data_IF_764794877625
#
_entry.id   IF_764794877625
#
_cell.length_a   1.000
_cell.length_b   1.000
_cell.length_c   1.000
_cell.angle_alpha   90.00
_cell.angle_beta   90.00
_cell.angle_gamma   90.00
#
_symmetry.space_group_name_H-M   'P 1'
#
loop_
_entity.id
_entity.type
_entity.pdbx_description
1 polymer ?
#
# COMPACT_ATOMS: atom_id res chain seq x y z
N UNK A 1 2.75 11.17 7.23
CA UNK A 1 3.42 10.18 8.17
C UNK A 1 3.96 8.97 7.55
N UNK A 2 5.14 8.52 8.53
CA UNK A 2 5.90 7.00 7.88
C UNK A 2 6.22 6.44 9.19
N UNK A 3 6.01 4.99 9.06
CA UNK A 3 6.32 4.28 10.07
C UNK A 3 6.87 2.91 9.28
N UNK A 4 8.39 2.90 10.25
CA UNK A 4 8.99 1.03 9.71
C UNK A 4 8.14 0.71 10.95
N UNK A 5 7.94 -0.42 10.17
CA UNK A 5 7.42 -2.01 10.68
C UNK A 5 8.72 -2.94 11.28
N UNK A 6 8.46 -3.53 12.62
CA UNK A 6 9.80 -4.45 12.94
C UNK A 6 9.75 -5.54 11.82
N UNK A 7 10.88 -6.38 11.93
CA UNK A 7 10.96 -6.92 11.29
C UNK A 7 10.56 -8.50 11.51
N UNK A 8 10.18 -8.58 13.11
CA UNK A 8 9.55 -9.48 13.88
C UNK A 8 8.48 -9.63 13.00
N UNK A 9 7.38 -8.88 12.51
CA UNK A 9 6.01 -9.22 12.29
C UNK A 9 6.26 -10.11 11.04
N UNK A 10 7.19 -10.04 10.23
CA UNK A 10 7.71 -10.65 8.86
C UNK A 10 8.20 -12.33 9.34
N UNK A 11 7.96 -13.73 8.33
CA UNK A 11 8.56 -15.04 8.64
C UNK A 11 9.80 -14.98 8.21
N UNK A 12 10.49 -13.55 7.37
CA UNK A 12 11.73 -13.58 7.11
C UNK A 12 12.27 -12.09 7.35
N UNK A 13 13.54 -11.93 6.71
CA UNK A 13 14.20 -10.95 6.91
C UNK A 13 13.92 -9.75 6.03
N UNK A 14 13.11 -8.47 6.74
CA UNK A 14 12.69 -7.73 5.75
C UNK A 14 13.17 -6.00 6.37
N UNK A 15 13.01 -5.17 5.79
CA UNK A 15 13.09 -3.61 5.90
C UNK A 15 11.76 -3.36 5.48
N UNK A 16 10.75 -3.05 6.45
CA UNK A 16 9.60 -2.88 5.29
C UNK A 16 8.73 -1.35 6.32
N UNK A 17 8.07 -0.03 5.36
CA UNK A 17 7.84 1.00 5.67
C UNK A 17 6.26 1.59 4.90
N UNK A 18 5.72 1.93 5.71
CA UNK A 18 4.18 2.38 5.82
C UNK A 18 4.29 3.70 5.49
N UNK A 19 3.50 4.52 4.75
CA UNK A 19 3.67 5.87 4.59
C UNK A 19 2.27 6.34 3.98
N UNK A 20 1.54 7.45 5.18
CA UNK A 20 0.17 7.80 4.84
C UNK A 20 0.59 9.56 4.42
N UNK A 21 -0.16 10.56 3.53
CA UNK A 21 -0.17 11.61 2.80
C UNK A 21 -1.18 11.69 2.94
N UNK A 22 -1.94 12.82 3.11
CA UNK A 22 -3.37 13.50 3.18
C UNK A 22 -3.38 14.74 2.69
N UNK A 23 -4.22 15.44 1.83
CA UNK A 23 -4.12 16.87 1.20
C UNK A 23 -5.38 17.17 1.68
N UNK A 24 -5.16 19.04 1.74
CA UNK A 24 -6.55 19.28 2.19
C UNK A 24 -7.99 19.17 0.84
N UNK A 25 -7.77 18.90 0.04
CA UNK A 25 -8.93 18.59 -1.05
C UNK A 25 -8.98 17.35 -0.64
N UNK A 26 -8.93 16.01 0.27
CA UNK A 26 -9.08 14.70 0.37
C UNK A 26 -8.43 13.89 -0.65
N UNK A 27 -7.65 14.63 -1.04
CA UNK A 27 -6.47 13.74 -2.01
C UNK A 27 -5.66 12.86 -0.76
N UNK A 28 -5.14 11.63 -1.18
CA UNK A 28 -4.19 11.10 -0.87
C UNK A 28 -3.56 10.24 -1.57
N UNK A 29 -2.84 10.42 -1.22
CA UNK A 29 -1.30 8.96 -1.41
C UNK A 29 -0.97 7.74 -0.22
N UNK A 30 -1.10 6.54 0.10
CA UNK A 30 -1.03 5.84 0.76
C UNK A 30 0.17 4.43 -0.05
N UNK A 31 1.68 4.41 0.79
CA UNK A 31 2.03 3.75 -0.10
C UNK A 31 3.06 2.44 1.07
N UNK A 32 3.51 1.40 1.02
CA UNK A 32 3.92 0.29 1.63
C UNK A 32 4.71 -0.12 0.48
N UNK A 33 5.92 -0.31 0.82
CA UNK A 33 7.28 -0.87 1.06
C UNK A 33 7.85 -1.64 1.48
N UNK A 34 8.36 -2.69 0.67
CA UNK A 34 9.12 -4.28 1.36
C UNK A 34 10.38 -4.10 0.60
N UNK A 35 11.55 -3.96 1.58
CA UNK A 35 12.79 -4.67 0.75
C UNK A 35 13.17 -6.06 1.62
N UNK A 36 13.59 -6.92 0.54
CA UNK A 36 13.86 -8.45 0.74
C UNK A 36 15.01 -9.07 0.14
N UNK A 37 15.70 -9.91 0.67
CA UNK A 37 17.05 -10.18 -0.36
C UNK A 37 16.56 -10.91 -2.20
N UNK A 38 15.20 -11.12 -2.57
CA UNK A 38 14.85 -11.47 -3.66
C UNK A 38 14.18 -9.95 -4.65
N UNK A 39 14.33 -9.03 -4.05
CA UNK A 39 13.66 -7.68 -4.43
C UNK A 39 13.02 -6.91 -3.75
N UNK A 40 12.11 -5.95 -4.27
CA UNK A 40 11.12 -4.47 -3.31
C UNK A 40 9.80 -5.46 -3.89
N UNK A 41 8.94 -5.06 -2.79
CA UNK A 41 8.16 -5.38 -3.21
C UNK A 41 7.07 -4.19 -2.71
N UNK A 42 6.19 -3.48 -3.27
CA UNK A 42 5.65 -2.47 -2.98
C UNK A 42 4.04 -2.21 -3.28
N UNK A 43 3.09 -1.53 -3.02
CA UNK A 43 2.03 -1.37 -3.34
C UNK A 43 1.51 0.21 -2.95
N UNK A 44 0.48 0.61 -3.71
CA UNK A 44 0.00 2.06 -3.26
C UNK A 44 -1.54 2.59 -3.46
N UNK A 45 -1.86 3.01 -2.52
CA UNK A 45 -3.33 3.50 -3.06
C UNK A 45 -3.37 4.99 -3.15
N UNK A 46 -4.08 5.67 -4.10
CA UNK A 46 -3.89 6.82 -4.45
C UNK A 46 -5.32 7.43 -4.86
N UNK A 47 -5.34 8.63 -4.24
CA UNK A 47 -7.01 9.71 -4.42
C UNK A 47 -6.73 10.46 -5.10
N UNK A 48 -6.05 11.04 -6.32
CA UNK A 48 -6.44 12.39 -6.65
C UNK A 48 -6.14 12.60 -8.78
N UNK A 49 -6.28 13.35 -9.12
CA UNK A 49 -7.15 13.27 -10.14
C UNK A 49 -5.73 12.80 -10.85
N UNK A 50 -5.86 12.18 -12.06
CA UNK A 50 -4.42 11.57 -13.42
C UNK A 50 -5.84 11.73 -14.84
N UNK A 51 -4.74 11.82 -15.85
CA UNK A 51 -5.02 11.48 -17.20
C UNK A 51 -5.57 10.12 -17.54
N UNK A 52 -4.88 9.33 -17.11
CA UNK A 52 -5.09 7.99 -17.47
C UNK A 52 -5.98 6.43 -16.84
N UNK A 53 -6.45 7.27 -15.43
CA UNK A 53 -7.16 6.63 -14.25
C UNK A 53 -8.20 7.07 -13.67
N UNK A 54 -8.97 6.83 -13.25
CA UNK A 54 -10.10 6.89 -12.26
C UNK A 54 -9.15 8.31 -10.92
N UNK A 55 -10.00 9.00 -10.22
CA UNK A 55 -9.68 9.83 -8.94
C UNK A 55 -9.52 9.04 -7.91
N UNK A 56 -9.88 7.89 -7.86
CA UNK A 56 -9.45 6.63 -6.82
C UNK A 56 -8.84 5.56 -7.42
N UNK A 57 -7.59 5.43 -7.24
CA UNK A 57 -6.77 3.92 -8.33
C UNK A 57 -6.17 2.73 -7.35
N UNK A 58 -5.71 1.71 -7.89
CA UNK A 58 -4.80 1.15 -6.63
C UNK A 58 -3.21 0.80 -8.06
N UNK A 59 -2.23 1.04 -7.05
CA UNK A 59 -1.01 0.73 -7.97
C UNK A 59 -0.33 -0.86 -7.33
N UNK A 60 -0.69 -1.76 -8.07
CA UNK A 60 -0.55 -3.15 -7.41
C UNK A 60 1.05 -3.40 -7.35
N UNK A 61 1.51 -4.61 -6.85
CA UNK A 61 2.71 -5.05 -6.30
C UNK A 61 2.99 -5.76 -7.50
N UNK A 62 4.26 -5.70 -8.16
CA UNK A 62 6.05 -5.84 -6.95
C UNK A 62 6.05 -4.47 -6.98
N UNK A 63 5.76 -3.69 -7.96
CA UNK A 63 6.64 -2.78 -8.24
C UNK A 63 5.76 -1.29 -7.94
N UNK A 64 4.59 -0.84 -7.97
CA UNK A 64 3.69 -0.19 -7.87
C UNK A 64 3.53 0.91 -9.33
N UNK A 65 3.85 -0.09 -10.35
CA UNK A 65 4.18 0.79 -11.25
C UNK A 65 2.52 1.57 -12.00
N UNK A 66 3.44 2.77 -12.74
CA UNK A 66 1.71 3.91 -13.42
C UNK A 66 1.46 3.25 -14.33
N UNK A 67 1.93 2.34 -15.29
CA UNK A 67 1.39 1.55 -16.12
C UNK A 67 0.16 0.40 -15.78
N UNK A 68 0.22 0.21 -14.86
CA UNK A 68 -0.14 -0.96 -14.19
C UNK A 68 -2.00 -0.18 -13.17
N UNK A 69 -1.73 0.60 -13.07
CA UNK A 69 -2.51 1.17 -12.00
C UNK A 69 -3.93 0.97 -12.61
N UNK A 70 -4.72 0.69 -11.70
CA UNK A 70 -6.17 -0.07 -11.38
C UNK A 70 -7.02 0.79 -11.02
N UNK A 71 -8.22 1.40 -12.03
CA UNK A 71 -9.13 2.07 -11.07
C UNK A 71 -9.84 1.37 -10.27
N UNK A 72 -10.47 2.26 -8.95
CA UNK A 72 -10.89 1.77 -7.85
C UNK A 72 -12.14 2.71 -7.09
N UNK A 73 -12.67 2.52 -6.25
CA UNK A 73 -13.46 3.44 -5.39
C UNK A 73 -12.94 3.02 -3.68
N UNK A 74 -12.62 4.24 -2.87
CA UNK A 74 -11.89 4.49 -1.62
C UNK A 74 -13.31 5.18 -0.65
N UNK A 75 -13.51 4.45 0.67
CA UNK A 75 -14.22 5.16 1.23
C UNK A 75 -13.95 6.14 1.35
N UNK A 76 -14.92 7.23 1.70
CA UNK A 76 -14.72 8.77 1.98
C UNK A 76 -14.12 8.73 3.43
N UNK A 77 -14.74 8.48 4.45
CA UNK A 77 -13.64 8.15 5.91
C UNK A 77 -12.37 8.14 5.91
N UNK A 78 -11.80 8.77 6.10
CA UNK A 78 -10.16 8.54 6.01
C UNK A 78 -9.80 7.44 7.00
N UNK A 79 -10.40 6.98 7.93
CA UNK A 79 -10.33 5.56 8.67
C UNK A 79 -10.68 4.82 8.40
N UNK A 80 -11.95 4.75 7.40
CA UNK A 80 -12.35 3.26 6.92
C UNK A 80 -10.98 3.02 5.54
N UNK A 81 -10.18 4.36 4.60
CA UNK A 81 -9.00 3.98 3.56
C UNK A 81 -8.46 3.35 5.02
N UNK A 82 -8.02 3.81 5.53
CA UNK A 82 -6.78 3.33 6.39
C UNK A 82 -6.84 1.60 7.24
N UNK A 83 -8.32 1.20 7.26
CA UNK A 83 -8.83 0.23 7.14
C UNK A 83 -8.82 -0.97 6.01
N UNK A 84 -9.22 -0.44 5.05
CA UNK A 84 -9.08 -1.11 3.72
C UNK A 84 -7.27 -1.63 3.55
N UNK A 85 -6.78 -0.48 3.86
CA UNK A 85 -5.18 -0.71 3.33
C UNK A 85 -4.54 -1.39 4.00
N UNK A 86 -4.74 -1.36 5.68
CA UNK A 86 -3.92 -2.32 6.33
C UNK A 86 -4.63 -3.54 6.56
N UNK A 87 -5.96 -4.04 6.43
CA UNK A 87 -6.22 -5.36 6.07
C UNK A 87 -5.77 -6.13 5.02
N UNK A 88 -5.27 -5.42 3.92
CA UNK A 88 -4.95 -5.83 2.37
C UNK A 88 -3.12 -5.94 3.10
N UNK A 89 -2.53 -5.24 4.35
CA UNK A 89 -1.55 -5.71 4.39
C UNK A 89 -1.81 -6.87 5.42
N UNK A 90 -2.19 -6.94 6.11
CA UNK A 90 -2.69 -8.21 7.54
C UNK A 90 -2.41 -9.61 6.46
N UNK A 91 -3.41 -9.61 5.61
CA UNK A 91 -3.52 -10.77 4.47
C UNK A 91 -2.44 -11.26 3.99
N UNK A 92 -1.29 -10.04 3.52
CA UNK A 92 -0.09 -10.14 2.43
C UNK A 92 0.42 -10.75 3.38
N UNK A 93 0.48 -10.45 4.94
CA UNK A 93 1.57 -10.88 5.77
C UNK A 93 1.36 -12.21 6.90
N UNK A 94 0.13 -12.21 6.58
CA UNK A 94 -0.37 -13.90 7.14
C UNK A 94 -0.05 -14.87 5.50
N UNK A 95 -0.06 -14.42 4.63
CA UNK A 95 -0.11 -15.53 3.63
C UNK A 95 1.34 -15.43 3.83
N UNK A 96 2.13 -14.70 3.69
CA UNK A 96 3.65 -15.31 3.53
C UNK A 96 4.15 -16.03 4.89
N UNK A 97 3.45 -15.93 6.18
CA UNK A 97 3.39 -16.33 7.45
C UNK A 97 3.13 -17.94 6.95
N UNK A 98 2.07 -18.47 6.31
CA UNK A 98 1.52 -19.47 5.93
C UNK A 98 2.45 -20.25 4.63
N UNK A 99 3.58 -19.80 4.43
CA UNK A 99 4.41 -20.03 3.00
C UNK A 99 5.79 -20.54 3.81
N UNK A 100 5.43 -20.23 5.09
CA UNK A 100 6.90 -20.67 5.36
C UNK A 100 7.34 -22.27 5.25
#
# INVERSE_FOLDING_TARGET
MRVELSDEYYPNEVSAHFEIRWYRNDDFNIHYQEKRQGGTWKCRWDRHPNVHNSRDHFHPPPDASRTDAQDDQWPMDHRDVCRLVIDYLEERVETLWKQQ
#
